data_IF_343686499963
#
_entry.id   IF_343686499963
#
_cell.length_a   1.000
_cell.length_b   1.000
_cell.length_c   1.000
_cell.angle_alpha   90.00
_cell.angle_beta   90.00
_cell.angle_gamma   90.00
#
_symmetry.space_group_name_H-M   'P 1'
#
loop_
_entity.id
_entity.type
_entity.pdbx_description
1 polymer ?
#
# COMPACT_ATOMS: atom_id res chain seq x y z
N UNK A 1 18.57 -3.31 22.51
CA UNK A 1 17.42 -4.38 22.60
C UNK A 1 17.81 -4.28 23.80
N UNK A 2 18.78 -4.50 24.63
CA UNK A 2 19.15 -4.98 26.21
C UNK A 2 18.55 -3.91 27.02
N UNK A 3 18.74 -2.34 26.50
CA UNK A 3 18.46 -1.41 27.75
C UNK A 3 16.34 -1.82 27.76
N UNK A 4 15.74 -2.06 26.39
CA UNK A 4 14.43 -1.75 26.67
C UNK A 4 13.85 -3.08 27.11
N UNK A 5 14.23 -4.55 26.96
CA UNK A 5 14.32 -5.40 28.26
C UNK A 5 14.52 -4.83 29.63
N UNK A 6 15.69 -4.08 29.79
CA UNK A 6 16.05 -3.91 31.24
C UNK A 6 14.91 -3.08 31.94
N UNK A 7 14.31 -1.84 30.90
CA UNK A 7 13.25 -1.03 31.76
C UNK A 7 12.14 -1.66 31.82
N UNK A 8 11.47 -2.87 31.15
CA UNK A 8 10.52 -3.83 30.98
C UNK A 8 9.54 -3.12 30.47
N UNK A 9 9.44 -2.59 29.01
CA UNK A 9 8.68 -2.07 27.98
C UNK A 9 8.07 -3.28 27.67
N UNK A 10 6.87 -2.89 27.17
CA UNK A 10 5.87 -4.15 26.22
C UNK A 10 6.29 -4.44 24.83
N UNK A 11 7.63 -3.54 23.78
CA UNK A 11 8.18 -3.86 22.64
C UNK A 11 8.89 -2.45 22.42
N UNK A 12 9.25 -2.80 20.71
CA UNK A 12 9.69 -1.94 19.83
C UNK A 12 8.71 -1.43 18.86
N UNK A 13 8.99 0.10 18.68
CA UNK A 13 8.17 0.30 17.29
C UNK A 13 9.47 0.43 16.47
N UNK A 14 9.48 0.36 15.18
CA UNK A 14 10.11 0.98 13.86
C UNK A 14 9.28 1.63 13.13
N UNK A 15 9.87 2.69 13.15
CA UNK A 15 9.82 3.99 11.56
C UNK A 15 11.08 3.51 10.91
N UNK A 16 10.39 3.15 9.86
CA UNK A 16 9.61 2.11 9.13
C UNK A 16 10.60 1.07 8.34
N UNK A 17 9.32 0.37 7.56
CA UNK A 17 9.72 -0.63 7.09
C UNK A 17 10.32 -0.72 5.29
N UNK A 18 10.35 0.47 4.98
CA UNK A 18 10.94 1.26 3.55
C UNK A 18 12.03 1.58 3.99
N UNK A 19 12.56 2.19 4.64
CA UNK A 19 13.78 2.77 5.07
C UNK A 19 14.86 1.53 5.73
N UNK A 20 14.14 0.09 5.89
CA UNK A 20 15.41 -0.88 6.30
C UNK A 20 15.47 -1.50 4.81
N UNK A 21 16.97 -2.19 5.10
CA UNK A 21 17.12 -2.70 3.59
C UNK A 21 16.29 -3.83 3.22
N UNK A 22 15.37 -3.64 2.90
CA UNK A 22 14.25 -4.54 2.67
C UNK A 22 13.94 -5.65 1.45
N UNK A 23 14.85 -5.49 0.50
CA UNK A 23 16.05 -6.38 -0.26
C UNK A 23 17.21 -6.97 -0.34
N UNK A 24 17.85 -6.63 1.19
CA UNK A 24 19.34 -7.17 1.20
C UNK A 24 20.36 -6.81 0.59
N UNK A 25 20.45 -5.69 -0.35
CA UNK A 25 21.25 -5.47 -1.59
C UNK A 25 22.23 -4.55 -0.78
N UNK A 26 21.66 -3.75 0.04
CA UNK A 26 22.37 -2.58 0.25
C UNK A 26 23.98 -2.89 1.20
N UNK A 27 23.60 -3.63 2.32
CA UNK A 27 23.87 -4.00 3.84
C UNK A 27 24.53 -5.21 3.77
N UNK A 28 24.35 -6.44 2.77
CA UNK A 28 24.23 -7.13 2.18
C UNK A 28 24.50 -8.47 3.94
N UNK A 29 23.47 -7.80 4.25
CA UNK A 29 23.29 -8.76 5.89
C UNK A 29 21.88 -9.40 6.13
N UNK A 30 21.29 -9.54 4.79
CA UNK A 30 20.39 -10.23 4.41
C UNK A 30 18.97 -9.11 4.33
N UNK A 31 17.52 -10.08 4.25
CA UNK A 31 16.51 -8.87 4.32
C UNK A 31 16.16 -8.34 5.79
N UNK A 32 15.91 -6.90 5.60
CA UNK A 32 15.41 -6.51 7.02
C UNK A 32 16.24 -6.34 8.07
N UNK A 33 17.74 -6.17 8.06
CA UNK A 33 18.47 -6.44 8.80
C UNK A 33 18.42 -5.52 10.20
N UNK A 34 17.79 -4.37 10.04
CA UNK A 34 17.54 -3.96 11.66
C UNK A 34 16.26 -4.75 12.09
N UNK A 35 15.39 -4.86 11.26
CA UNK A 35 14.38 -5.60 12.37
C UNK A 35 14.49 -6.99 12.62
N UNK A 36 15.39 -7.72 11.83
CA UNK A 36 15.87 -9.11 12.05
C UNK A 36 16.43 -8.70 13.54
N UNK A 37 16.98 -7.87 13.89
CA UNK A 37 18.43 -7.60 15.03
C UNK A 37 17.26 -7.55 16.09
N UNK A 38 15.98 -6.90 16.04
CA UNK A 38 14.94 -6.69 16.84
C UNK A 38 14.37 -7.88 17.50
N UNK A 39 13.59 -8.39 16.34
CA UNK A 39 13.31 -9.85 16.23
C UNK A 39 14.14 -10.86 17.18
N UNK A 40 15.26 -10.89 16.76
CA UNK A 40 16.33 -11.60 17.39
C UNK A 40 16.44 -11.26 19.01
N UNK A 41 16.32 -10.20 19.14
CA UNK A 41 16.89 -9.40 20.66
C UNK A 41 15.72 -9.89 21.47
N UNK A 42 14.52 -9.81 21.08
CA UNK A 42 13.45 -9.70 21.89
C UNK A 42 12.45 -11.32 21.50
N UNK A 43 13.63 -12.35 21.17
CA UNK A 43 13.52 -13.62 21.49
C UNK A 43 11.81 -14.27 20.19
N UNK A 44 11.92 -13.48 19.25
CA UNK A 44 10.27 -13.35 18.59
C UNK A 44 10.86 -14.63 17.36
N UNK A 45 11.76 -15.15 17.54
CA UNK A 45 12.01 -16.39 16.55
C UNK A 45 11.14 -17.39 16.08
N UNK A 46 10.73 -17.58 17.04
CA UNK A 46 9.53 -18.61 17.04
C UNK A 46 8.03 -18.34 16.89
N UNK A 47 8.15 -17.20 16.85
CA UNK A 47 6.50 -16.87 16.25
C UNK A 47 5.99 -17.55 15.33
N UNK A 48 5.02 -18.37 15.29
CA UNK A 48 4.28 -19.47 14.54
C UNK A 48 3.31 -17.73 13.40
N UNK A 49 4.12 -17.86 12.20
CA UNK A 49 3.88 -16.61 11.44
C UNK A 49 2.84 -18.04 10.23
N UNK A 50 1.38 -18.46 10.84
CA UNK A 50 1.09 -19.34 10.60
C UNK A 50 -0.88 -18.27 9.84
N UNK A 51 -0.43 -18.25 8.29
CA UNK A 51 -2.09 -17.40 7.66
C UNK A 51 -2.75 -17.89 9.10
N UNK A 52 -3.55 -17.44 9.21
CA UNK A 52 -5.35 -17.68 9.36
C UNK A 52 -5.63 -18.71 8.95
N UNK A 53 -6.47 -19.53 9.17
CA UNK A 53 -6.85 -21.27 8.12
C UNK A 53 -8.07 -20.57 7.51
N UNK A 54 -8.98 -19.14 8.06
CA UNK A 54 -10.13 -18.51 7.42
C UNK A 54 -9.35 -17.08 7.12
N UNK A 55 -9.96 -16.63 5.81
CA UNK A 55 -9.67 -15.78 5.40
C UNK A 55 -10.30 -14.31 5.84
N UNK A 56 -9.38 -13.37 6.31
CA UNK A 56 -9.75 -12.21 7.24
C UNK A 56 -11.10 -11.68 6.36
N UNK A 57 -11.92 -11.28 7.09
CA UNK A 57 -13.39 -10.89 6.30
C UNK A 57 -12.55 -9.94 5.59
N UNK A 58 -13.28 -9.24 4.93
CA UNK A 58 -12.56 -8.17 4.14
C UNK A 58 -12.29 -6.63 5.27
N UNK A 59 -11.62 -6.25 5.28
CA UNK A 59 -11.70 -4.83 6.23
C UNK A 59 -12.26 -4.09 5.29
N UNK A 60 -13.52 -3.78 5.85
CA UNK A 60 -13.85 -2.49 5.25
C UNK A 60 -13.34 -1.37 5.54
N UNK A 61 -12.89 -0.54 4.91
CA UNK A 61 -12.13 0.53 4.88
C UNK A 61 -12.69 1.72 6.21
N UNK A 62 -11.91 2.03 6.87
CA UNK A 62 -12.54 3.25 8.14
C UNK A 62 -13.05 4.21 6.86
N UNK A 63 -14.51 4.90 7.51
CA UNK A 63 -15.18 5.61 6.74
C UNK A 63 -14.07 6.80 6.39
N UNK A 64 -13.94 7.62 5.42
CA UNK A 64 -12.52 9.00 5.06
C UNK A 64 -12.97 9.79 5.57
N UNK A 65 -12.20 10.10 6.70
CA UNK A 65 -12.42 11.16 7.89
C UNK A 65 -12.52 12.14 6.69
N UNK A 66 -13.98 12.80 6.79
CA UNK A 66 -14.16 14.31 5.48
C UNK A 66 -13.27 15.74 5.45
N UNK A 67 -12.19 15.98 5.60
CA UNK A 67 -11.66 17.17 5.40
C UNK A 67 -12.73 18.16 4.86
N UNK A 68 -13.11 19.14 5.27
CA UNK A 68 -13.86 19.62 4.32
C UNK A 68 -13.43 20.67 2.98
N UNK A 69 -14.03 20.31 1.76
CA UNK A 69 -13.43 21.16 1.19
C UNK A 69 -15.07 21.09 -0.23
N UNK A 70 -15.76 22.13 0.22
CA UNK A 70 -17.06 22.59 -0.07
C UNK A 70 -16.62 22.94 -1.89
N UNK A 71 -17.97 22.45 -2.97
CA UNK A 71 -18.36 23.26 -4.00
C UNK A 71 -18.41 22.36 -5.00
N UNK A 72 -19.67 21.59 -5.11
CA UNK A 72 -19.52 21.64 -6.77
C UNK A 72 -20.77 20.54 -7.17
N UNK A 73 -22.07 20.57 -7.01
CA UNK A 73 -23.68 19.88 -7.38
C UNK A 73 -23.27 19.44 -8.95
N UNK A 74 -23.87 18.20 -8.93
CA UNK A 74 -24.35 18.22 -9.95
C UNK A 74 -24.36 15.99 -10.83
N UNK A 75 -25.45 15.58 -10.30
CA UNK A 75 -25.95 14.40 -10.54
C UNK A 75 -25.68 13.99 -12.00
N UNK A 76 -25.29 12.89 -12.45
CA UNK A 76 -26.10 11.78 -13.50
C UNK A 76 -25.14 11.10 -14.23
N UNK A 77 -25.57 9.55 -14.28
CA UNK A 77 -24.92 8.36 -14.10
C UNK A 77 -23.50 8.59 -15.25
N UNK A 78 -22.52 7.90 -14.43
CA UNK A 78 -21.41 7.91 -14.86
C UNK A 78 -21.51 7.05 -16.35
N UNK A 79 -21.27 7.43 -17.57
CA UNK A 79 -20.99 7.63 -18.69
C UNK A 79 -19.50 7.27 -18.67
N UNK A 80 -18.99 5.83 -19.22
CA UNK A 80 -17.69 5.77 -18.94
C UNK A 80 -17.13 4.40 -19.14
N UNK A 81 -15.64 4.45 -19.25
CA UNK A 81 -14.68 3.10 -18.70
C UNK A 81 -15.53 2.60 -17.64
N UNK A 82 -15.56 3.46 -16.19
CA UNK A 82 -15.96 3.05 -14.80
C UNK A 82 -17.01 2.59 -14.91
N UNK A 83 -18.30 2.40 -16.02
CA UNK A 83 -19.83 2.20 -15.69
C UNK A 83 -19.85 0.64 -15.35
N UNK A 84 -19.98 0.51 -14.11
CA UNK A 84 -20.69 -1.19 -13.38
C UNK A 84 -18.94 -1.56 -12.99
N UNK A 85 -18.16 -1.15 -13.08
CA UNK A 85 -16.46 -1.12 -12.13
C UNK A 85 -16.60 -1.25 -10.95
N UNK A 86 -15.75 -1.65 -9.96
CA UNK A 86 -15.78 -1.21 -8.60
C UNK A 86 -15.07 -0.08 -8.66
N UNK A 87 -14.76 1.03 -7.29
CA UNK A 87 -13.42 1.71 -7.24
C UNK A 87 -12.67 1.18 -7.45
N UNK A 88 -11.47 1.68 -8.06
CA UNK A 88 -10.07 1.36 -8.09
C UNK A 88 -9.55 2.13 -9.32
N UNK A 89 -8.43 1.53 -9.55
CA UNK A 89 -7.61 1.91 -10.64
C UNK A 89 -7.47 0.92 -11.81
N UNK A 90 -6.93 0.97 -12.97
CA UNK A 90 -7.16 0.62 -14.20
C UNK A 90 -6.17 1.04 -15.06
N UNK A 91 -5.37 0.07 -15.65
CA UNK A 91 -4.97 0.49 -16.61
C UNK A 91 -5.73 0.63 -18.12
N UNK A 92 -4.86 2.16 -19.11
CA UNK A 92 -5.67 2.47 -20.16
C UNK A 92 -4.96 1.24 -20.93
N UNK A 93 -5.62 0.68 -22.03
CA UNK A 93 -5.50 -0.32 -23.02
C UNK A 93 -4.81 0.56 -23.90
N UNK A 94 -5.25 1.69 -24.34
CA UNK A 94 -4.48 2.96 -25.57
C UNK A 94 -3.41 3.26 -25.26
N UNK A 95 -3.19 3.45 -24.24
CA UNK A 95 -2.05 4.73 -23.79
C UNK A 95 -1.03 3.41 -22.13
N UNK A 96 -0.35 3.31 -22.31
CA UNK A 96 0.28 2.76 -21.25
C UNK A 96 0.85 3.88 -20.38
N UNK A 97 0.84 4.85 -20.47
CA UNK A 97 1.40 6.36 -19.50
C UNK A 97 -0.18 6.41 -19.03
N UNK A 98 -0.99 6.19 -19.19
CA UNK A 98 -2.36 6.30 -18.62
C UNK A 98 -2.96 5.44 -17.88
N UNK A 99 -4.11 5.78 -17.01
CA UNK A 99 -4.81 4.90 -16.39
C UNK A 99 -6.30 5.71 -15.89
N UNK A 100 -7.14 5.16 -15.43
CA UNK A 100 -8.36 5.39 -15.08
C UNK A 100 -8.81 4.92 -13.70
N UNK A 101 -9.00 6.45 -13.14
CA UNK A 101 -9.43 5.78 -11.40
C UNK A 101 -11.13 6.23 -11.36
N UNK A 102 -11.82 4.62 -11.03
CA UNK A 102 -12.93 4.77 -10.67
C UNK A 102 -13.55 5.00 -9.77
N UNK A 103 -14.69 6.01 -9.45
CA UNK A 103 -15.24 6.39 -8.25
C UNK A 103 -16.82 6.44 -8.60
N UNK A 104 -17.59 5.43 -7.76
CA UNK A 104 -18.55 5.57 -8.09
C UNK A 104 -19.39 5.27 -9.32
N UNK A 105 -18.69 4.71 -9.76
CA UNK A 105 -18.83 4.40 -11.11
C UNK A 105 -18.52 5.92 -12.54
N UNK A 106 -17.72 6.96 -12.31
CA UNK A 106 -17.25 7.86 -12.90
C UNK A 106 -15.75 7.23 -13.09
N UNK A 107 -15.69 7.71 -14.21
CA UNK A 107 -14.07 7.49 -15.04
C UNK A 107 -13.52 9.01 -14.60
N UNK A 108 -12.54 8.93 -13.81
CA UNK A 108 -11.31 9.72 -13.91
C UNK A 108 -10.24 9.33 -14.65
N UNK A 109 -9.60 9.97 -15.64
CA UNK A 109 -8.29 9.77 -16.65
C UNK A 109 -7.37 10.45 -16.12
N UNK A 110 -5.78 9.84 -15.45
CA UNK A 110 -4.70 10.40 -14.82
C UNK A 110 -3.65 9.48 -15.10
N UNK A 111 -2.83 10.08 -15.82
CA UNK A 111 -1.25 10.41 -16.27
C UNK A 111 -0.24 9.91 -15.43
N UNK A 112 0.44 8.76 -15.88
CA UNK A 112 2.33 9.12 -15.22
C UNK A 112 3.03 10.32 -15.34
N UNK A 113 3.64 10.68 -14.39
CA UNK A 113 4.86 11.67 -14.40
C UNK A 113 5.80 10.90 -16.29
N UNK A 114 6.82 12.34 -16.44
CA UNK A 114 7.48 12.19 -18.20
C UNK A 114 7.99 11.15 -17.85
N UNK A 115 8.08 9.74 -18.68
CA UNK A 115 8.48 8.76 -19.20
C UNK A 115 8.62 7.51 -18.00
N UNK A 116 7.51 7.87 -17.44
CA UNK A 116 6.84 6.26 -16.81
C UNK A 116 5.60 6.06 -17.23
N UNK A 117 5.64 4.49 -17.03
CA UNK A 117 4.41 3.71 -17.74
C UNK A 117 3.56 2.62 -16.15
N UNK A 118 2.11 3.28 -16.62
CA UNK A 118 1.72 2.69 -15.46
C UNK A 118 1.72 0.76 -15.03
N UNK A 119 2.12 0.65 -14.24
CA UNK A 119 1.97 -1.11 -13.80
C UNK A 119 0.85 -1.69 -13.21
N UNK A 120 -0.24 -2.03 -13.78
CA UNK A 120 -1.43 -2.80 -12.72
C UNK A 120 -1.01 -3.52 -11.25
N UNK A 121 0.20 -4.11 -11.91
CA UNK A 121 0.84 -4.95 -10.70
C UNK A 121 0.98 -4.54 -9.20
N UNK A 122 1.41 -3.04 -9.72
CA UNK A 122 1.77 -2.33 -8.50
C UNK A 122 0.67 -1.16 -7.71
N UNK A 123 -0.26 -0.86 -9.42
CA UNK A 123 -1.28 0.03 -8.67
C UNK A 123 -0.25 1.22 -8.93
N UNK A 124 0.77 1.28 -9.74
CA UNK A 124 1.66 2.39 -9.78
C UNK A 124 2.48 3.06 -10.89
N UNK A 125 3.35 4.31 -10.97
CA UNK A 125 3.61 4.83 -12.47
C UNK A 125 5.36 4.16 -12.19
N UNK A 126 5.52 3.21 -13.24
CA UNK A 126 6.82 2.51 -13.09
C UNK A 126 8.02 2.75 -14.19
N UNK A 127 9.22 2.87 -14.36
CA UNK A 127 9.82 2.33 -15.80
C UNK A 127 9.19 1.44 -16.41
N UNK A 128 9.09 1.83 -17.87
CA UNK A 128 8.77 0.58 -18.92
C UNK A 128 9.35 -0.55 -18.98
#
# INVERSE_FOLDING_TARGET
VDWLKKNNFGGAMVWALDMDDFTGEFCKEGKYPLISSLKKGLGLQSGDCVPPAEPLPPITEAPPTTSGGSGGSGGSGGSGFCAGKANGIYADPENSRNFYSCLNGQTFVQSCEQGLVFDPSCSCCNWP
#
